data_IF_890015325631
#
_entry.id   IF_890015325631
#
_cell.length_a   1.000
_cell.length_b   1.000
_cell.length_c   1.000
_cell.angle_alpha   90.00
_cell.angle_beta   90.00
_cell.angle_gamma   90.00
#
_symmetry.space_group_name_H-M   'P 1'
#
loop_
_entity.id
_entity.type
_entity.pdbx_description
1 polymer ?
#
# COMPACT_ATOMS: atom_id res chain seq x y z
N UNK A 1 -2.49 17.86 -32.26
CA UNK A 1 -1.58 17.27 -31.67
C UNK A 1 -1.30 17.71 -30.55
N UNK A 2 -1.40 16.33 -29.30
CA UNK A 2 -1.33 16.11 -28.29
C UNK A 2 0.31 16.28 -27.45
N UNK A 3 0.03 17.36 -26.99
CA UNK A 3 1.59 17.51 -26.02
C UNK A 3 1.97 16.57 -25.62
N UNK A 4 3.29 16.02 -25.81
CA UNK A 4 3.96 15.12 -25.46
C UNK A 4 4.30 14.99 -23.77
N UNK A 5 4.34 16.00 -23.11
CA UNK A 5 4.29 15.92 -21.58
C UNK A 5 2.59 15.36 -20.99
N UNK A 6 1.63 15.22 -21.76
CA UNK A 6 0.52 14.54 -21.24
C UNK A 6 0.62 13.23 -21.10
N UNK A 7 1.55 12.48 -21.78
CA UNK A 7 2.00 10.84 -21.69
C UNK A 7 2.63 10.73 -20.79
N UNK A 8 3.33 11.48 -19.97
CA UNK A 8 4.24 11.55 -19.19
C UNK A 8 3.86 11.82 -17.66
N UNK A 9 2.32 11.72 -17.20
CA UNK A 9 1.96 11.82 -15.86
C UNK A 9 1.22 10.81 -15.18
N UNK A 10 1.64 10.69 -14.41
CA UNK A 10 0.80 9.47 -13.27
C UNK A 10 0.05 10.83 -12.54
N UNK A 11 -1.24 10.27 -12.80
CA UNK A 11 -2.25 11.01 -12.31
C UNK A 11 -2.85 9.85 -10.59
N UNK A 12 -2.60 10.67 -9.51
CA UNK A 12 -3.20 9.97 -8.41
C UNK A 12 -4.51 9.89 -8.19
N UNK A 13 -4.63 8.32 -7.48
CA UNK A 13 -6.14 7.68 -7.14
C UNK A 13 -6.73 9.14 -6.78
N UNK A 14 -8.35 8.98 -6.44
CA UNK A 14 -8.88 9.81 -5.69
C UNK A 14 -8.98 9.86 -4.57
N UNK A 15 -8.71 10.58 -3.72
CA UNK A 15 -9.02 10.40 -2.09
C UNK A 15 -10.23 10.95 -1.95
N UNK A 16 -10.82 10.11 -0.35
CA UNK A 16 -12.07 10.43 0.51
C UNK A 16 -11.37 11.15 1.38
N UNK A 17 -12.76 12.43 2.14
CA UNK A 17 -12.35 13.31 3.40
C UNK A 17 -11.90 14.06 3.08
N UNK A 18 -11.58 14.91 4.01
CA UNK A 18 -10.42 16.52 3.83
C UNK A 18 -9.52 16.48 4.88
N UNK A 19 -8.54 17.37 4.28
CA UNK A 19 -7.85 18.32 4.90
C UNK A 19 -6.81 17.04 5.33
N UNK A 20 -6.43 16.50 6.91
CA UNK A 20 -5.59 16.34 7.62
C UNK A 20 -6.37 14.45 7.47
N UNK A 21 -7.41 14.29 6.88
CA UNK A 21 -8.24 13.06 7.55
C UNK A 21 -8.47 12.55 5.57
N UNK A 22 -7.47 13.25 4.56
CA UNK A 22 -7.96 12.65 3.28
C UNK A 22 -7.35 11.04 3.25
N UNK A 23 -7.84 10.27 2.13
CA UNK A 23 -7.25 9.13 2.72
C UNK A 23 -7.60 8.81 1.32
N UNK A 24 -6.68 7.40 0.19
CA UNK A 24 -7.20 7.47 -0.90
C UNK A 24 -8.21 6.10 -1.11
N UNK A 25 -9.42 6.33 -2.09
CA UNK A 25 -10.61 5.62 -1.78
C UNK A 25 -9.74 4.00 -2.50
N UNK A 26 -10.43 3.49 -1.25
CA UNK A 26 -9.88 1.97 -1.74
C UNK A 26 -10.81 1.49 -2.97
N UNK A 27 -11.50 1.66 -3.38
CA UNK A 27 -12.74 1.10 -4.31
C UNK A 27 -11.52 1.68 -5.83
N UNK A 28 -11.36 2.51 -5.91
CA UNK A 28 -10.46 3.19 -6.74
C UNK A 28 -8.98 2.67 -7.21
N UNK A 29 -8.88 1.91 -6.38
CA UNK A 29 -7.23 1.44 -6.24
C UNK A 29 -7.08 0.18 -6.95
N UNK A 30 -6.03 0.15 -8.49
CA UNK A 30 -6.48 -0.64 -9.05
C UNK A 30 -4.70 -1.93 -8.87
N UNK A 31 -4.66 -2.96 -9.59
CA UNK A 31 -3.11 -3.16 -9.81
C UNK A 31 -2.27 -2.48 -10.31
N UNK A 32 -2.47 -1.63 -11.00
CA UNK A 32 -1.47 -0.68 -11.78
C UNK A 32 -0.85 0.44 -10.74
N UNK A 33 -1.92 0.91 -9.42
CA UNK A 33 -1.42 1.50 -8.44
C UNK A 33 -0.51 1.01 -7.26
N UNK A 34 -0.44 -0.07 -7.41
CA UNK A 34 0.22 -1.64 -7.04
C UNK A 34 -0.78 -2.06 -5.78
N UNK A 35 -1.84 -1.75 -5.80
CA UNK A 35 -2.42 -2.23 -4.63
C UNK A 35 -3.57 -4.08 -4.79
N UNK A 36 -2.42 -4.32 -5.69
CA UNK A 36 -3.12 -6.03 -5.82
C UNK A 36 -2.12 -6.48 -4.41
N UNK A 37 -2.85 -7.56 -3.58
CA UNK A 37 -2.42 -7.70 -2.37
C UNK A 37 -2.64 -9.10 -2.07
N UNK A 38 -2.61 -9.92 -3.30
CA UNK A 38 -2.76 -10.81 -3.43
C UNK A 38 -1.57 -12.29 -2.51
N UNK A 39 0.10 -11.40 -2.86
CA UNK A 39 0.68 -12.02 -1.74
C UNK A 39 0.78 -11.76 -0.49
N UNK A 40 -0.26 -10.91 0.32
CA UNK A 40 -0.33 -10.29 1.43
C UNK A 40 -0.35 -11.08 2.75
N UNK A 41 -1.07 -12.23 2.34
CA UNK A 41 -1.41 -13.44 3.19
C UNK A 41 -0.31 -13.87 3.60
N UNK A 42 0.14 -14.64 2.23
CA UNK A 42 1.44 -15.18 2.35
C UNK A 42 2.49 -14.76 3.31
N UNK A 43 3.20 -13.63 2.86
CA UNK A 43 4.17 -12.94 3.38
C UNK A 43 3.65 -12.32 5.10
N UNK A 44 2.40 -12.15 5.26
CA UNK A 44 2.15 -12.43 6.49
C UNK A 44 2.19 -13.49 7.28
N UNK A 45 2.19 -14.48 6.88
CA UNK A 45 2.21 -15.97 7.70
C UNK A 45 3.95 -15.87 7.85
N UNK A 46 4.88 -15.86 6.53
CA UNK A 46 6.09 -16.02 6.61
C UNK A 46 6.74 -15.26 7.67
N UNK A 47 6.19 -13.71 7.45
CA UNK A 47 6.59 -13.00 8.75
C UNK A 47 6.27 -13.25 10.51
N UNK A 48 4.93 -13.96 10.45
CA UNK A 48 4.54 -14.19 12.20
C UNK A 48 5.51 -15.58 11.80
N UNK A 49 5.94 -16.57 11.15
CA UNK A 49 6.90 -17.63 11.61
C UNK A 49 8.40 -17.16 11.87
N UNK A 50 8.74 -16.53 11.47
CA UNK A 50 10.02 -15.16 11.66
C UNK A 50 9.89 -14.95 12.78
N UNK A 51 9.22 -14.01 13.55
CA UNK A 51 8.41 -13.31 14.78
C UNK A 51 8.93 -14.41 15.51
N UNK A 52 8.08 -15.79 15.22
CA UNK A 52 7.97 -16.97 16.43
C UNK A 52 9.35 -17.43 16.29
N UNK A 53 10.46 -17.61 15.14
CA UNK A 53 11.54 -17.89 15.30
C UNK A 53 12.45 -17.20 16.32
N UNK A 54 12.32 -15.88 16.00
CA UNK A 54 13.01 -14.84 16.91
C UNK A 54 13.09 -15.34 18.35
N UNK A 55 14.35 -15.40 19.73
CA UNK A 55 14.28 -15.30 20.52
C UNK A 55 13.93 -14.04 20.97
N UNK A 56 12.47 -13.68 21.65
CA UNK A 56 12.00 -12.68 21.47
C UNK A 56 13.04 -11.41 22.57
N UNK A 57 12.84 -10.35 21.94
CA UNK A 57 12.91 -9.42 22.41
C UNK A 57 11.70 -9.22 23.38
N UNK A 58 11.82 -9.36 24.36
CA UNK A 58 10.75 -8.49 25.40
C UNK A 58 11.48 -7.76 26.31
N UNK A 59 11.95 -6.64 25.78
CA UNK A 59 11.77 -5.08 26.43
C UNK A 59 10.63 -4.23 25.58
N UNK A 60 10.08 -3.51 26.40
CA UNK A 60 9.58 -3.19 27.87
C UNK A 60 8.55 -2.81 28.24
N UNK A 61 8.35 -3.16 29.76
CA UNK A 61 7.09 -2.48 30.19
C UNK A 61 7.04 -1.18 30.36
#
# INVERSE_FOLDING_TARGET
MTDPLDKATSTAPPTLGEGCLSRYDPDALTPEDGADFDGAAELWRATQTDKDLQPGDKSDT
#
